data_IF_267789279597
#
_entry.id   IF_267789279597
#
_cell.length_a   1.000
_cell.length_b   1.000
_cell.length_c   1.000
_cell.angle_alpha   90.00
_cell.angle_beta   90.00
_cell.angle_gamma   90.00
#
_symmetry.space_group_name_H-M   'P 1'
#
loop_
_entity.id
_entity.type
_entity.pdbx_description
1 polymer ?
#
# COMPACT_ATOMS: atom_id res chain seq x y z
N UNK A 1 26.22 25.22 53.42
CA UNK A 1 25.60 25.93 54.57
C UNK A 1 23.90 25.66 54.67
N UNK A 2 23.86 24.27 55.99
CA UNK A 2 22.97 24.57 57.60
C UNK A 2 21.94 24.53 57.01
N UNK A 3 20.91 23.50 57.11
CA UNK A 3 20.19 22.80 58.53
C UNK A 3 19.16 21.97 57.52
N UNK A 4 18.87 20.83 57.97
CA UNK A 4 18.63 20.18 59.03
C UNK A 4 17.94 20.22 60.04
N UNK A 5 16.37 20.21 60.01
CA UNK A 5 15.73 20.03 61.24
C UNK A 5 14.77 18.74 61.04
N UNK A 6 14.92 17.68 62.00
CA UNK A 6 14.61 16.32 62.42
C UNK A 6 13.53 17.12 63.38
N UNK A 7 12.02 16.68 63.30
CA UNK A 7 11.51 15.71 65.13
C UNK A 7 9.98 15.78 64.44
N UNK A 8 9.82 13.99 64.56
CA UNK A 8 9.65 13.53 65.86
C UNK A 8 8.08 13.32 66.47
N UNK A 9 7.72 12.05 66.76
CA UNK A 9 7.06 11.42 67.53
C UNK A 9 5.11 11.95 67.27
N UNK A 10 4.89 10.53 66.73
CA UNK A 10 4.20 9.48 68.00
C UNK A 10 2.14 10.29 67.75
N UNK A 11 1.65 9.40 68.03
CA UNK A 11 0.95 9.18 68.80
C UNK A 11 -0.50 8.25 67.98
N UNK A 12 -0.41 7.06 68.08
CA UNK A 12 -1.40 6.10 68.88
C UNK A 12 -2.82 5.81 68.50
N UNK A 13 -3.21 5.19 68.08
CA UNK A 13 -4.23 4.13 68.79
C UNK A 13 -5.59 4.36 68.82
N UNK A 14 -6.35 4.57 67.78
CA UNK A 14 -7.04 3.42 68.55
C UNK A 14 -8.09 2.89 67.49
N UNK A 15 -8.54 1.26 67.45
CA UNK A 15 -8.89 0.46 67.22
C UNK A 15 -10.61 1.17 66.83
N UNK A 16 -11.21 0.66 65.90
CA UNK A 16 -12.22 0.53 65.27
C UNK A 16 -13.01 -0.62 64.77
N UNK A 17 -13.00 -1.57 65.48
CA UNK A 17 -13.43 -2.87 64.90
C UNK A 17 -14.81 -2.48 64.47
N UNK A 18 -15.16 -2.66 63.01
CA UNK A 18 -16.44 -2.83 61.88
C UNK A 18 -16.33 -3.95 61.61
N UNK A 19 -17.24 -4.60 62.05
CA UNK A 19 -17.88 -5.93 61.49
C UNK A 19 -17.55 -6.13 60.01
N UNK A 20 -17.28 -7.16 59.67
CA UNK A 20 -17.43 -7.55 58.42
C UNK A 20 -18.48 -8.36 58.26
N UNK A 21 -19.98 -7.65 57.64
CA UNK A 21 -21.52 -7.61 56.85
C UNK A 21 -20.96 -8.68 55.94
N UNK A 22 -21.12 -9.81 55.69
CA UNK A 22 -20.49 -10.98 54.74
C UNK A 22 -21.07 -9.64 53.23
N UNK A 23 -19.98 -10.07 52.19
CA UNK A 23 -20.18 -9.72 50.84
C UNK A 23 -20.53 -11.34 50.27
N UNK A 24 -22.16 -11.51 49.70
CA UNK A 24 -21.85 -12.19 49.19
C UNK A 24 -21.63 -12.70 47.64
N UNK A 25 -20.20 -13.55 47.65
CA UNK A 25 -19.72 -13.98 46.76
C UNK A 25 -20.80 -14.28 45.24
N UNK A 26 -20.58 -13.30 44.78
CA UNK A 26 -21.05 -13.76 43.17
C UNK A 26 -20.28 -14.58 42.32
N UNK A 27 -21.15 -16.02 41.74
CA UNK A 27 -19.96 -16.52 40.74
C UNK A 27 -19.71 -15.67 39.76
N UNK A 28 -18.50 -15.70 39.50
CA UNK A 28 -18.36 -14.73 38.29
C UNK A 28 -18.65 -15.75 37.09
N UNK A 29 -19.67 -15.27 36.43
CA UNK A 29 -20.86 -15.86 35.36
C UNK A 29 -19.00 -16.05 33.89
N UNK A 30 -18.95 -17.00 33.57
CA UNK A 30 -18.02 -17.70 32.85
C UNK A 30 -17.81 -16.08 31.35
N UNK A 31 -16.65 -15.50 31.81
CA UNK A 31 -15.78 -15.25 30.19
C UNK A 31 -15.92 -15.50 29.33
N UNK A 32 -16.95 -15.62 28.77
CA UNK A 32 -17.37 -15.88 27.28
C UNK A 32 -15.53 -15.46 26.67
N UNK A 33 -14.65 -16.23 26.30
CA UNK A 33 -13.76 -16.41 25.44
C UNK A 33 -14.24 -15.86 24.15
N UNK A 34 -14.34 -14.32 23.80
CA UNK A 34 -14.61 -13.78 22.62
C UNK A 34 -13.72 -14.70 21.78
N UNK A 35 -14.15 -15.66 20.91
CA UNK A 35 -13.00 -16.27 20.13
C UNK A 35 -12.20 -14.47 19.18
N UNK A 36 -11.14 -14.69 19.40
CA UNK A 36 -10.32 -13.89 18.23
C UNK A 36 -11.01 -13.90 17.17
N UNK A 37 -11.47 -13.23 16.65
CA UNK A 37 -12.19 -13.34 15.55
C UNK A 37 -11.00 -12.30 14.77
N UNK A 38 -9.85 -12.35 14.23
CA UNK A 38 -8.91 -11.72 13.67
C UNK A 38 -9.55 -10.70 12.89
N UNK A 39 -9.91 -9.71 13.69
CA UNK A 39 -10.33 -8.46 12.30
C UNK A 39 -9.30 -8.35 11.59
N UNK A 40 -9.20 -9.27 10.31
CA UNK A 40 -8.66 -8.86 9.63
C UNK A 40 -9.41 -7.71 8.83
N UNK A 41 -9.14 -6.39 8.72
CA UNK A 41 -9.79 -5.23 8.27
C UNK A 41 -9.07 -5.90 6.96
N UNK A 42 -10.01 -6.76 6.64
CA UNK A 42 -9.52 -6.41 4.55
C UNK A 42 -9.93 -5.65 4.16
N UNK A 43 -8.67 -4.71 3.71
CA UNK A 43 -8.38 -3.29 3.15
C UNK A 43 -9.33 -3.48 2.06
N UNK A 44 -10.52 -3.35 0.99
CA UNK A 44 -10.62 -3.89 -0.28
C UNK A 44 -9.91 -3.70 -1.04
N UNK A 45 -8.89 -4.74 -1.28
CA UNK A 45 -8.05 -4.69 -2.11
C UNK A 45 -8.65 -4.16 -3.87
N UNK A 46 -8.56 -3.03 -4.10
CA UNK A 46 -9.00 -2.79 -5.64
C UNK A 46 -8.80 -3.74 -6.33
N UNK A 47 -9.92 -3.68 -7.34
CA UNK A 47 -10.43 -4.97 -8.36
C UNK A 47 -9.38 -4.54 -9.29
N UNK A 48 -8.12 -5.49 -9.23
CA UNK A 48 -6.57 -5.08 -10.16
C UNK A 48 -6.00 -3.95 -9.96
N UNK A 49 -5.09 -3.37 -10.67
CA UNK A 49 -3.88 -2.21 -10.39
C UNK A 49 -5.01 -1.39 -10.21
N UNK A 50 -4.11 -0.65 -9.04
CA UNK A 50 -5.07 0.80 -8.62
C UNK A 50 -4.08 1.60 -9.07
N UNK A 51 -4.76 2.40 -10.69
CA UNK A 51 -4.28 3.20 -11.66
C UNK A 51 -4.86 4.54 -10.96
N UNK A 52 -3.56 5.40 -10.90
CA UNK A 52 -4.24 6.93 -10.49
C UNK A 52 -4.42 7.84 -11.40
N UNK A 53 -5.54 8.62 -11.70
CA UNK A 53 -5.95 9.89 -12.22
C UNK A 53 -4.74 11.35 -12.04
N UNK A 54 -4.04 10.95 -12.38
CA UNK A 54 -2.80 12.13 -12.72
C UNK A 54 -2.20 12.38 -13.48
N UNK A 55 -1.80 13.93 -13.90
CA UNK A 55 -0.87 14.01 -14.65
C UNK A 55 0.41 13.06 -14.53
N UNK A 56 1.34 13.46 -15.71
CA UNK A 56 2.81 12.34 -15.64
C UNK A 56 3.91 12.94 -14.50
N UNK A 57 3.55 14.49 -14.30
CA UNK A 57 4.40 15.02 -13.49
C UNK A 57 3.96 14.75 -12.37
N UNK A 58 2.95 14.93 -11.96
CA UNK A 58 2.48 14.62 -10.49
C UNK A 58 2.32 13.41 -10.05
N UNK A 59 2.75 12.60 -11.10
CA UNK A 59 2.78 10.39 -10.68
C UNK A 59 4.40 10.49 -10.78
N UNK A 60 5.21 11.06 -11.53
CA UNK A 60 6.57 11.24 -10.88
C UNK A 60 6.70 12.09 -9.48
N UNK A 61 6.05 12.99 -9.08
CA UNK A 61 6.16 13.26 -8.06
C UNK A 61 5.78 12.54 -6.65
N UNK A 62 4.46 11.73 -6.78
CA UNK A 62 4.18 10.49 -5.98
C UNK A 62 5.12 9.59 -5.83
N UNK A 63 5.28 8.88 -6.78
CA UNK A 63 6.75 8.17 -6.75
C UNK A 63 8.01 8.56 -6.03
N UNK A 64 8.67 9.70 -6.11
CA UNK A 64 10.06 10.24 -5.44
C UNK A 64 9.18 10.43 -3.67
N UNK A 65 7.60 11.14 -3.77
CA UNK A 65 7.54 11.04 -2.39
C UNK A 65 7.38 9.63 -1.70
N UNK A 66 6.76 8.36 -2.47
CA UNK A 66 6.51 7.28 -1.80
C UNK A 66 7.47 6.48 -2.10
N UNK A 67 8.84 6.50 -2.97
CA UNK A 67 9.79 5.64 -2.42
C UNK A 67 9.80 4.99 -3.68
N UNK A 68 8.82 4.79 -4.45
CA UNK A 68 8.49 3.83 -5.90
C UNK A 68 8.93 4.01 -6.98
N UNK A 69 8.87 3.03 -8.03
CA UNK A 69 8.81 3.28 -9.21
C UNK A 69 7.39 3.62 -9.68
N UNK A 70 7.74 4.83 -10.70
CA UNK A 70 6.72 5.04 -11.82
C UNK A 70 6.33 3.85 -12.88
N UNK A 71 5.15 2.94 -12.70
CA UNK A 71 4.67 2.28 -13.45
C UNK A 71 3.98 3.23 -14.66
N UNK A 72 4.29 2.58 -16.01
CA UNK A 72 2.88 3.52 -16.97
C UNK A 72 2.92 2.46 -17.87
N UNK A 73 1.84 2.17 -17.58
CA UNK A 73 0.41 1.49 -19.38
C UNK A 73 0.75 2.50 -20.35
N UNK A 74 1.56 2.45 -21.52
CA UNK A 74 1.80 3.29 -22.58
C UNK A 74 0.43 2.33 -23.84
N UNK A 75 -0.89 3.01 -23.66
CA UNK A 75 -1.83 2.07 -24.27
C UNK A 75 -2.78 3.40 -25.48
N UNK A 76 -3.12 2.58 -26.44
CA UNK A 76 -4.25 3.21 -27.12
C UNK A 76 -5.59 2.50 -27.53
N UNK A 77 -6.58 3.32 -27.92
CA UNK A 77 -8.16 2.95 -27.48
C UNK A 77 -8.52 1.73 -28.32
N UNK A 78 -7.87 1.59 -29.84
CA UNK A 78 -7.72 0.52 -30.72
C UNK A 78 -6.82 -0.84 -30.33
N UNK A 79 -5.93 -0.60 -29.42
CA UNK A 79 -4.83 -1.43 -29.21
C UNK A 79 -5.83 -2.93 -28.56
N UNK A 80 -6.06 -3.91 -29.33
CA UNK A 80 -6.56 -5.23 -29.03
C UNK A 80 -5.98 -5.93 -27.58
N UNK A 81 -4.50 -6.09 -27.38
CA UNK A 81 -3.58 -6.60 -26.47
C UNK A 81 -3.38 -5.74 -25.19
N UNK A 82 -3.89 -4.27 -25.32
CA UNK A 82 -3.75 -3.56 -24.29
C UNK A 82 -5.45 -4.20 -23.54
N UNK A 83 -5.88 -4.10 -24.37
CA UNK A 83 -7.18 -4.46 -23.79
C UNK A 83 -7.37 -5.59 -22.61
N UNK A 84 -6.52 -6.85 -23.67
CA UNK A 84 -6.73 -8.07 -22.54
C UNK A 84 -5.90 -7.62 -21.36
N UNK A 85 -4.82 -6.83 -21.24
CA UNK A 85 -4.03 -6.33 -20.39
C UNK A 85 -5.07 -5.99 -19.23
N UNK A 86 -5.34 -4.75 -19.52
CA UNK A 86 -6.67 -4.50 -18.91
C UNK A 86 -7.80 -5.08 -18.20
N UNK A 87 -8.12 -6.07 -19.04
CA UNK A 87 -9.23 -7.00 -18.57
C UNK A 87 -8.94 -8.30 -17.89
N UNK A 88 -7.77 -8.80 -18.24
CA UNK A 88 -7.83 -10.16 -17.29
C UNK A 88 -6.31 -9.69 -16.53
N UNK A 89 -5.20 -9.41 -17.04
CA UNK A 89 -3.70 -9.39 -16.72
C UNK A 89 -3.75 -8.52 -15.24
N UNK A 90 -3.87 -7.18 -15.79
CA UNK A 90 -3.99 -6.27 -14.57
C UNK A 90 -5.13 -6.65 -13.19
N UNK A 91 -6.04 -7.55 -13.36
CA UNK A 91 -6.88 -7.68 -12.81
C UNK A 91 -6.39 -8.99 -11.92
N UNK A 92 -5.29 -9.63 -12.19
CA UNK A 92 -4.88 -11.10 -11.80
C UNK A 92 -4.24 -10.73 -9.92
N UNK A 93 -4.68 -11.15 -9.56
CA UNK A 93 -4.46 -10.91 -7.82
C UNK A 93 -2.99 -10.88 -7.16
N UNK A 94 -2.03 -11.66 -7.84
CA UNK A 94 -0.74 -11.64 -7.40
C UNK A 94 -0.24 -10.33 -8.54
N UNK A 95 -0.59 -10.08 -9.85
CA UNK A 95 0.14 -8.60 -10.79
C UNK A 95 -0.58 -7.62 -9.38
N UNK A 96 -1.68 -7.50 -9.17
CA UNK A 96 -2.65 -6.55 -9.01
C UNK A 96 -1.34 -6.21 -7.59
N UNK A 97 -1.38 -7.20 -6.50
CA UNK A 97 -0.69 -7.52 -5.34
C UNK A 97 0.70 -6.46 -5.44
N UNK A 98 1.45 -6.72 -6.50
CA UNK A 98 2.40 -7.05 -6.20
C UNK A 98 3.04 -5.18 -7.31
N UNK A 99 2.24 -4.94 -8.01
CA UNK A 99 2.14 -3.54 -8.77
C UNK A 99 1.93 -2.49 -7.30
N UNK A 100 0.54 -2.79 -6.91
CA UNK A 100 0.10 -1.63 -5.83
C UNK A 100 0.98 -1.40 -4.84
N UNK A 101 2.01 -2.21 -4.57
CA UNK A 101 3.11 -2.17 -3.27
C UNK A 101 3.98 -1.72 -4.07
N UNK A 102 4.49 -1.94 -4.89
CA UNK A 102 5.66 -1.55 -5.74
C UNK A 102 5.96 -0.39 -6.51
N UNK A 103 4.68 -0.13 -7.12
CA UNK A 103 4.76 1.27 -8.19
C UNK A 103 3.56 2.04 -7.81
N UNK A 104 3.89 3.42 -8.07
CA UNK A 104 2.61 4.08 -8.49
C UNK A 104 2.20 3.75 -9.99
N UNK A 105 1.09 3.63 -9.77
CA UNK A 105 0.47 2.91 -11.32
C UNK A 105 0.13 4.18 -12.36
N UNK A 106 0.22 4.59 -13.62
CA UNK A 106 -0.54 5.32 -14.21
C UNK A 106 -0.61 4.61 -15.50
N UNK A 107 -1.84 4.51 -16.51
CA UNK A 107 -2.27 4.73 -17.68
C UNK A 107 -2.49 5.74 -18.39
N UNK A 108 -1.76 5.60 -19.66
CA UNK A 108 -2.20 6.74 -20.16
C UNK A 108 -2.23 6.42 -22.00
N UNK A 109 -3.22 7.31 -22.28
CA UNK A 109 -3.21 6.94 -23.92
C UNK A 109 -2.37 7.67 -24.78
N UNK A 110 -1.67 7.30 -25.54
CA UNK A 110 -0.68 7.67 -26.46
C UNK A 110 -0.94 8.57 -27.79
N UNK A 111 -2.00 8.58 -27.57
CA UNK A 111 -2.87 9.67 -28.92
C UNK A 111 -3.67 10.60 -28.20
N UNK A 112 -3.47 10.89 -26.84
CA UNK A 112 -4.88 11.79 -26.41
C UNK A 112 -3.61 12.68 -25.33
N UNK A 113 -3.74 13.70 -25.09
CA UNK A 113 -3.68 14.66 -24.13
C UNK A 113 -1.72 14.71 -23.93
N UNK A 114 -1.59 14.55 -22.59
CA UNK A 114 0.33 14.33 -22.05
C UNK A 114 0.83 12.92 -22.84
N UNK A 115 -0.32 12.06 -23.04
CA UNK A 115 0.35 10.64 -23.45
C UNK A 115 0.94 10.70 -25.16
N UNK A 116 0.99 12.18 -25.54
CA UNK A 116 1.62 11.91 -27.07
C UNK A 116 2.88 13.03 -27.40
N UNK A 117 3.27 13.33 -25.87
CA UNK A 117 4.65 13.97 -25.72
C UNK A 117 5.65 12.87 -24.90
N UNK A 118 4.73 11.78 -24.04
CA UNK A 118 5.11 10.78 -23.48
C UNK A 118 5.62 9.78 -23.91
N UNK A 119 5.01 9.24 -25.28
CA UNK A 119 4.97 9.29 -26.67
C UNK A 119 6.52 9.42 -27.15
N UNK A 120 6.67 10.71 -27.66
CA UNK A 120 7.72 11.35 -27.96
C UNK A 120 8.83 11.27 -27.03
N UNK A 121 8.65 11.54 -25.92
CA UNK A 121 9.78 11.52 -24.74
C UNK A 121 10.57 9.81 -25.03
N UNK A 122 9.70 8.80 -24.81
CA UNK A 122 10.10 7.87 -24.28
C UNK A 122 10.29 6.93 -25.33
N UNK A 123 10.02 7.46 -27.04
CA UNK A 123 10.03 6.92 -28.21
C UNK A 123 9.03 5.44 -28.31
N UNK A 124 7.65 5.43 -27.86
CA UNK A 124 6.81 4.58 -27.62
C UNK A 124 6.64 4.13 -29.07
N UNK A 125 6.74 3.16 -29.94
CA UNK A 125 6.19 2.80 -31.58
C UNK A 125 5.56 1.76 -31.19
N UNK A 126 5.52 0.50 -30.24
CA UNK A 126 4.03 0.01 -30.15
C UNK A 126 3.40 -0.17 -29.32
N UNK A 127 2.36 -0.91 -29.07
CA UNK A 127 1.47 -1.57 -28.10
C UNK A 127 1.12 -2.67 -27.16
N UNK A 128 1.02 -2.90 -26.41
CA UNK A 128 1.16 -2.29 -25.29
C UNK A 128 2.75 -1.62 -25.52
N UNK A 129 3.21 -0.75 -24.74
CA UNK A 129 4.79 -0.59 -23.77
C UNK A 129 4.57 -0.19 -22.68
N UNK A 130 4.98 -0.94 -21.51
CA UNK A 130 5.15 -1.03 -19.88
C UNK A 130 6.51 -0.40 -19.70
N UNK A 131 6.20 0.88 -19.28
CA UNK A 131 7.64 1.83 -18.44
C UNK A 131 7.41 1.43 -17.55
N UNK A 132 8.33 1.48 -16.64
CA UNK A 132 9.15 1.52 -15.53
C UNK A 132 10.41 2.51 -15.56
N UNK A 133 9.88 3.58 -14.64
CA UNK A 133 10.67 4.70 -14.37
C UNK A 133 11.04 4.83 -13.29
N UNK A 134 12.30 5.44 -12.63
CA UNK A 134 12.73 6.37 -11.50
C UNK A 134 12.40 7.52 -11.26
N UNK A 135 12.40 7.94 -10.07
CA UNK A 135 11.50 9.28 -9.95
C UNK A 135 12.04 10.60 -10.53
N UNK A 136 13.31 10.37 -11.18
CA UNK A 136 14.07 11.59 -12.17
C UNK A 136 13.27 11.16 -13.47
N UNK A 137 12.25 10.12 -13.64
CA UNK A 137 11.71 9.79 -14.78
C UNK A 137 12.52 8.72 -16.29
N UNK A 138 13.80 8.51 -15.97
CA UNK A 138 14.63 7.72 -16.74
C UNK A 138 13.88 6.54 -16.73
N UNK A 139 14.43 6.05 -17.68
CA UNK A 139 13.41 4.38 -17.87
C UNK A 139 14.85 3.34 -17.14
N UNK A 140 14.17 2.54 -16.09
CA UNK A 140 14.29 1.40 -15.42
C UNK A 140 14.63 0.15 -15.79
N UNK A 141 12.89 0.03 -16.36
CA UNK A 141 12.95 -1.26 -17.07
C UNK A 141 11.74 -1.22 -18.26
N UNK A 142 11.64 -1.93 -19.27
CA UNK A 142 11.03 -1.42 -20.76
C UNK A 142 10.09 -3.32 -21.07
N UNK A 143 9.05 -2.89 -21.03
CA UNK A 143 8.49 -4.26 -21.76
C UNK A 143 7.70 -3.85 -22.95
N UNK A 144 7.77 -4.51 -24.35
CA UNK A 144 6.73 -4.63 -25.49
C UNK A 144 6.06 -5.47 -25.45
N UNK A 145 4.51 -5.40 -25.88
CA UNK A 145 3.38 -6.30 -25.72
C UNK A 145 2.99 -6.87 -24.70
N UNK A 146 2.00 -7.57 -24.84
CA UNK A 146 1.10 -7.96 -23.68
C UNK A 146 1.75 -9.86 -23.19
N UNK A 147 1.66 -10.16 -22.18
CA UNK A 147 1.88 -11.13 -21.65
C UNK A 147 0.82 -11.93 -20.37
N UNK A 148 1.21 -12.83 -20.58
CA UNK A 148 0.36 -13.75 -19.26
C UNK A 148 0.22 -13.00 -17.93
N UNK A 149 0.28 -13.49 -16.65
CA UNK A 149 -0.12 -12.99 -15.56
C UNK A 149 1.57 -13.25 -15.11
N UNK A 150 1.68 -14.97 -14.95
CA UNK A 150 3.04 -14.91 -14.65
C UNK A 150 4.11 -14.49 -14.89
N UNK A 151 3.98 -14.84 -16.32
CA UNK A 151 5.19 -14.35 -17.41
C UNK A 151 5.85 -12.64 -17.39
N UNK A 152 4.13 -11.76 -16.84
CA UNK A 152 4.71 -10.07 -16.60
C UNK A 152 5.11 -10.17 -15.54
N UNK A 153 4.68 -11.02 -14.37
CA UNK A 153 5.47 -10.69 -12.90
C UNK A 153 7.10 -10.80 -13.00
N UNK A 154 7.55 -12.37 -13.65
CA UNK A 154 8.45 -12.62 -13.30
C UNK A 154 9.87 -11.43 -14.66
N UNK A 155 9.19 -11.14 -15.77
CA UNK A 155 9.27 -10.08 -16.49
C UNK A 155 10.34 -8.70 -15.82
N UNK A 156 9.19 -8.21 -14.98
CA UNK A 156 9.24 -6.97 -14.41
C UNK A 156 10.18 -7.12 -12.95
N UNK A 157 9.87 -8.00 -11.83
CA UNK A 157 10.72 -8.86 -11.22
C UNK A 157 12.13 -8.57 -11.05
N UNK A 158 12.37 -9.42 -12.83
CA UNK A 158 13.98 -9.17 -13.18
C UNK A 158 14.45 -7.92 -13.64
N UNK A 159 13.67 -7.31 -14.26
CA UNK A 159 13.80 -5.97 -14.78
C UNK A 159 13.77 -5.26 -13.60
N UNK A 160 13.26 -5.10 -12.59
CA UNK A 160 13.28 -3.87 -11.92
C UNK A 160 14.23 -4.45 -10.36
N UNK A 161 14.38 -5.30 -10.04
CA UNK A 161 15.53 -5.34 -9.15
C UNK A 161 17.41 -5.85 -9.28
N UNK A 162 17.26 -5.71 -10.54
CA UNK A 162 18.55 -6.18 -10.94
C UNK A 162 18.96 -4.66 -11.29
#
# INVERSE_FOLDING_TARGET
>A
MKQLFLVCMTTVCLLSFQTIQGQQVVPAQGAQMIPAKKMQMTLAQPDGIAFRELSFANALKMAKEENKLLFVDCFTTWCGPCRMLSKVVFKDSLVADYFNRHFVNLKMDMEKGEGIDIRKKYDVRGYPTLLFLNSSGEVVHRLLGADEASALLEKVKLGVES
#
